data_IF_842397453749
#
_entry.id   IF_842397453749
#
_cell.length_a   1.000
_cell.length_b   1.000
_cell.length_c   1.000
_cell.angle_alpha   90.00
_cell.angle_beta   90.00
_cell.angle_gamma   90.00
#
_symmetry.space_group_name_H-M   'P 1'
#
loop_
_entity.id
_entity.type
_entity.pdbx_description
1 polymer ?
#
# COMPACT_ATOMS: atom_id res chain seq x y z
N UNK A 1 -13.01 -2.08 -12.43
CA UNK A 1 -11.74 -3.13 -12.11
C UNK A 1 -11.02 -3.34 -11.17
N UNK A 2 -11.31 -2.99 -10.03
CA UNK A 2 -10.37 -3.19 -8.35
C UNK A 2 -11.00 -4.83 -8.60
N UNK A 3 -12.40 -5.01 -8.59
CA UNK A 3 -12.56 -6.56 -8.03
C UNK A 3 -12.36 -7.37 -9.11
N UNK A 4 -12.44 -7.10 -10.08
CA UNK A 4 -11.84 -8.06 -11.76
C UNK A 4 -10.13 -8.47 -11.10
N UNK A 5 -9.68 -7.06 -10.79
CA UNK A 5 -8.26 -8.08 -10.39
C UNK A 5 -8.20 -8.73 -9.24
N UNK A 6 -9.16 -8.20 -8.07
CA UNK A 6 -8.93 -9.09 -6.84
C UNK A 6 -9.38 -10.64 -7.26
N UNK A 7 -10.20 -10.91 -8.19
CA UNK A 7 -10.38 -12.37 -8.41
C UNK A 7 -9.22 -13.45 -8.49
N UNK A 8 -8.16 -12.27 -9.19
CA UNK A 8 -7.03 -12.89 -9.59
C UNK A 8 -5.88 -13.54 -8.61
N UNK A 9 -6.43 -13.06 -7.32
CA UNK A 9 -5.56 -13.29 -6.26
C UNK A 9 -5.56 -14.49 -6.22
N UNK A 10 -4.10 -15.31 -5.66
CA UNK A 10 -4.00 -16.98 -5.02
C UNK A 10 -3.34 -16.42 -3.68
N UNK A 11 -3.37 -17.92 -2.78
CA UNK A 11 -2.52 -18.03 -1.89
C UNK A 11 -1.42 -17.46 -2.09
N UNK A 12 -0.67 -16.80 -1.04
CA UNK A 12 0.57 -16.56 -1.37
C UNK A 12 0.65 -14.81 -1.72
N UNK A 13 -0.43 -14.14 -2.16
CA UNK A 13 -0.37 -12.86 -2.48
C UNK A 13 -0.90 -12.11 -1.10
N UNK A 14 -0.45 -10.82 -1.62
CA UNK A 14 -0.75 -10.20 -0.28
C UNK A 14 -1.77 -8.62 -1.30
N UNK A 15 -2.70 -8.19 -0.41
CA UNK A 15 -3.60 -7.53 -0.71
C UNK A 15 -3.94 -6.22 0.12
N UNK A 16 -3.40 -5.10 -0.54
CA UNK A 16 -3.07 -3.95 -0.36
C UNK A 16 -4.68 -2.97 -0.23
N UNK A 17 -5.57 -2.79 0.88
CA UNK A 17 -6.98 -2.32 0.74
C UNK A 17 -6.46 -0.73 1.43
N UNK A 18 -6.59 0.37 0.41
CA UNK A 18 -6.38 1.78 1.06
C UNK A 18 -7.65 2.94 1.08
N UNK A 19 -8.25 2.98 2.24
CA UNK A 19 -9.31 3.93 2.58
C UNK A 19 -9.17 4.55 3.68
N UNK A 20 -9.45 5.57 3.57
CA UNK A 20 -8.89 6.94 4.91
C UNK A 20 -10.24 6.68 5.82
N UNK A 21 -11.46 7.04 5.40
CA UNK A 21 -12.76 6.14 5.96
C UNK A 21 -12.84 4.68 6.49
N UNK A 22 -11.88 4.15 5.59
CA UNK A 22 -12.00 2.29 5.36
C UNK A 22 -13.73 1.93 5.25
N UNK A 23 -14.94 3.01 3.99
CA UNK A 23 -16.82 2.76 3.90
C UNK A 23 -16.33 2.84 2.53
N UNK A 24 -15.22 2.89 1.76
CA UNK A 24 -14.99 2.81 0.35
C UNK A 24 -15.39 1.85 -0.54
N UNK A 25 -16.99 1.44 -0.84
CA UNK A 25 -17.12 0.15 -0.84
C UNK A 25 -16.03 -0.40 -1.97
N UNK A 26 -15.89 -0.38 -2.88
CA UNK A 26 -14.72 -0.93 -3.67
C UNK A 26 -13.65 -1.08 -3.75
N UNK A 27 -12.86 -0.58 -2.50
CA UNK A 27 -12.07 -1.15 -1.42
C UNK A 27 -12.87 -2.20 -1.01
N UNK A 28 -13.52 -1.91 -0.34
CA UNK A 28 -13.69 -3.42 0.73
C UNK A 28 -14.26 -4.30 0.25
N UNK A 29 -15.12 -4.26 -0.83
CA UNK A 29 -15.35 -5.56 -1.98
C UNK A 29 -14.31 -6.52 -2.25
N UNK A 30 -13.20 -5.55 -2.52
CA UNK A 30 -12.06 -6.05 -3.15
C UNK A 30 -11.06 -6.62 -2.32
N UNK A 31 -11.37 -6.05 -1.43
CA UNK A 31 -10.18 -7.15 0.10
C UNK A 31 -11.11 -8.55 -0.09
N UNK A 32 -12.28 -8.34 0.73
CA UNK A 32 -13.08 -9.26 0.67
C UNK A 32 -13.04 -10.24 -0.47
N UNK A 33 -12.90 -9.89 -1.57
CA UNK A 33 -12.28 -10.99 -2.91
C UNK A 33 -11.65 -11.78 -2.44
N UNK A 34 -10.50 -10.88 -2.80
CA UNK A 34 -8.77 -11.00 -2.32
C UNK A 34 -8.97 -12.24 -0.92
N UNK A 35 -9.78 -12.03 0.14
CA UNK A 35 -9.22 -12.54 1.37
C UNK A 35 -10.13 -14.17 0.92
N UNK A 36 -10.88 -14.06 0.08
CA UNK A 36 -11.89 -15.26 0.04
C UNK A 36 -11.33 -16.33 -0.58
N UNK A 37 -10.22 -16.09 -1.85
CA UNK A 37 -9.11 -16.37 -2.50
C UNK A 37 -7.75 -16.61 -1.98
N UNK A 38 -8.07 -16.74 -0.64
CA UNK A 38 -6.42 -17.11 0.15
C UNK A 38 -5.88 -15.92 0.08
N UNK A 39 -5.21 -14.88 -0.16
CA UNK A 39 -4.85 -13.84 0.09
C UNK A 39 -4.60 -13.47 1.63
N UNK A 40 -3.17 -13.08 1.72
CA UNK A 40 -3.08 -12.02 2.95
C UNK A 40 -3.56 -10.33 2.42
N UNK A 41 -4.38 -10.36 3.27
CA UNK A 41 -4.92 -8.58 3.36
C UNK A 41 -4.49 -7.69 4.09
N UNK A 42 -4.20 -6.40 3.95
CA UNK A 42 -3.74 -5.28 4.48
C UNK A 42 -4.75 -4.27 4.48
N UNK A 43 -5.33 -3.52 5.27
CA UNK A 43 -6.29 -2.83 5.39
C UNK A 43 -5.59 -1.25 5.93
N UNK A 44 -5.12 -0.18 4.67
CA UNK A 44 -5.09 0.51 5.40
C UNK A 44 -5.76 2.39 5.36
N UNK A 45 -6.13 2.75 6.92
CA UNK A 45 -7.46 3.71 7.09
C UNK A 45 -7.20 4.08 8.53
N UNK A 46 -7.78 5.41 9.01
CA UNK A 46 -7.98 6.13 9.83
C UNK A 46 -8.70 5.39 10.87
N UNK A 47 -9.62 4.50 10.59
CA UNK A 47 -10.85 4.05 11.48
C UNK A 47 -10.83 2.77 11.83
N UNK A 48 -10.17 1.64 12.83
CA UNK A 48 -10.25 0.57 13.05
C UNK A 48 -11.43 -0.15 13.13
N UNK A 49 -12.87 0.44 13.38
CA UNK A 49 -13.66 0.26 13.01
C UNK A 49 -14.51 -0.01 12.02
N UNK A 50 -13.68 0.58 11.08
CA UNK A 50 -14.27 0.74 9.71
C UNK A 50 -14.29 -0.73 9.01
N UNK A 51 -15.37 -0.94 8.38
CA UNK A 51 -15.80 -2.01 7.19
C UNK A 51 -14.64 -2.46 6.26
N UNK A 52 -13.69 -1.70 6.39
CA UNK A 52 -12.07 -2.29 5.66
C UNK A 52 -11.09 -2.66 6.66
N UNK A 53 -10.84 -2.14 8.18
CA UNK A 53 -10.28 -2.80 8.86
C UNK A 53 -10.76 -3.99 9.44
N UNK A 54 -12.02 -4.39 9.38
CA UNK A 54 -12.49 -5.72 9.86
C UNK A 54 -13.02 -6.51 8.92
N UNK A 55 -12.52 -5.88 7.36
CA UNK A 55 -12.56 -7.05 6.46
C UNK A 55 -10.88 -7.61 5.89
N UNK A 56 -9.69 -7.07 6.59
CA UNK A 56 -8.37 -7.43 6.46
C UNK A 56 -8.19 -8.03 7.38
N UNK A 57 -7.20 -9.11 7.30
CA UNK A 57 -6.48 -9.65 8.23
C UNK A 57 -5.13 -8.60 9.26
N UNK A 58 -4.87 -7.77 8.57
CA UNK A 58 -3.94 -6.68 9.17
C UNK A 58 -4.59 -5.33 8.85
N UNK A 59 -4.75 -4.56 10.19
CA UNK A 59 -5.46 -3.35 9.99
C UNK A 59 -4.17 -2.15 10.15
N UNK A 60 -3.27 -1.15 9.50
CA UNK A 60 -2.54 -0.15 9.74
C UNK A 60 -3.82 0.76 10.00
N UNK A 61 -3.23 1.42 11.13
CA UNK A 61 -4.56 2.17 11.28
C UNK A 61 -3.37 4.08 11.03
N UNK A 62 -3.44 4.73 10.52
CA UNK A 62 -3.04 6.58 10.22
C UNK A 62 -3.70 7.48 11.55
N UNK A 63 -3.43 8.19 12.04
CA UNK A 63 -4.54 8.95 13.26
C UNK A 63 -5.48 9.41 12.49
N UNK A 64 -6.73 9.46 13.24
CA UNK A 64 -7.67 10.09 13.55
C UNK A 64 -7.46 11.46 13.40
N UNK A 65 -8.20 11.98 12.41
CA UNK A 65 -8.37 13.34 11.92
C UNK A 65 -8.87 13.89 13.01
N UNK A 66 -8.81 15.37 13.14
CA UNK A 66 -9.99 16.10 14.29
C UNK A 66 -10.98 15.54 13.33
N UNK A 67 -11.87 15.78 13.94
CA UNK A 67 -13.28 15.76 13.51
C UNK A 67 -13.87 17.27 13.19
N UNK A 68 -13.24 18.46 13.61
CA UNK A 68 -13.14 19.38 13.86
C UNK A 68 -12.30 20.48 12.67
N UNK A 69 -11.87 19.63 11.90
CA UNK A 69 -10.49 20.08 10.69
C UNK A 69 -12.01 20.31 9.67
N UNK A 70 -11.36 21.70 8.65
CA UNK A 70 -12.06 21.59 7.13
C UNK A 70 -11.87 20.51 6.44
N UNK A 71 -12.77 20.26 5.56
CA UNK A 71 -12.79 19.06 4.78
C UNK A 71 -11.11 18.94 4.19
N UNK A 72 -10.87 19.89 3.28
CA UNK A 72 -9.50 19.80 3.08
C UNK A 72 -8.30 19.73 3.96
N UNK A 73 -7.88 20.20 4.83
CA UNK A 73 -6.84 19.91 5.95
C UNK A 73 -6.79 18.05 5.96
N UNK A 74 -8.01 17.93 6.73
CA UNK A 74 -8.35 16.40 6.63
C UNK A 74 -7.70 15.32 5.74
N UNK A 75 -8.18 15.88 4.53
CA UNK A 75 -7.61 14.70 3.68
C UNK A 75 -6.11 15.05 3.09
N UNK A 76 -5.32 15.81 3.27
CA UNK A 76 -3.69 16.08 2.81
C UNK A 76 -3.45 15.24 4.25
N UNK A 77 -3.40 15.62 5.42
CA UNK A 77 -3.21 14.97 6.45
C UNK A 77 -3.03 13.63 6.48
N UNK A 78 -4.10 13.22 6.28
CA UNK A 78 -4.33 11.75 5.69
C UNK A 78 -3.37 11.05 4.71
N UNK A 79 -3.31 11.72 3.08
CA UNK A 79 -2.50 11.01 2.57
C UNK A 79 -1.37 11.06 2.83
N UNK A 80 -0.60 12.31 3.32
CA UNK A 80 1.16 12.13 3.94
C UNK A 80 1.32 10.65 4.92
N UNK A 81 -0.14 10.75 5.57
CA UNK A 81 0.26 9.50 7.06
C UNK A 81 -0.08 8.32 5.98
N UNK A 82 -0.37 7.97 5.45
CA UNK A 82 -1.10 6.83 4.00
C UNK A 82 0.79 6.67 3.30
N UNK A 83 1.18 7.58 2.88
CA UNK A 83 2.29 7.50 2.25
C UNK A 83 3.43 7.27 3.03
N UNK A 84 3.70 7.86 4.15
CA UNK A 84 4.66 7.69 5.44
C UNK A 84 4.73 6.32 5.19
N UNK A 85 3.57 5.69 5.89
CA UNK A 85 3.22 4.02 6.09
C UNK A 85 3.66 3.14 5.11
N UNK A 86 3.57 4.04 3.72
CA UNK A 86 3.88 2.90 2.44
C UNK A 86 5.29 2.90 2.51
N UNK A 87 6.15 3.88 2.86
CA UNK A 87 7.29 3.92 2.65
C UNK A 87 8.15 3.21 4.20
N UNK A 88 7.20 3.22 5.16
CA UNK A 88 7.69 2.08 5.72
C UNK A 88 7.45 0.37 6.01
N UNK A 89 6.13 0.12 4.99
CA UNK A 89 6.22 -1.03 4.58
C UNK A 89 7.45 -1.32 3.29
N UNK A 90 7.64 -0.79 1.99
CA UNK A 90 8.69 -0.89 1.71
C UNK A 90 10.55 -0.69 2.38
N UNK A 91 10.31 0.16 2.93
CA UNK A 91 12.00 -0.09 3.71
C UNK A 91 11.27 -1.45 4.52
N UNK A 92 10.23 -2.32 5.48
CA UNK A 92 10.36 -3.10 6.10
C UNK A 92 10.72 -4.33 5.35
N UNK A 93 10.25 -4.59 4.28
CA UNK A 93 10.56 -5.59 2.86
C UNK A 93 11.60 -5.59 2.60
N UNK A 94 12.84 -3.92 2.13
CA UNK A 94 13.61 -4.03 2.00
C UNK A 94 14.95 -4.88 3.05
N UNK A 95 14.53 -4.35 3.88
CA UNK A 95 15.37 -4.77 5.81
C UNK A 95 15.15 -6.50 5.47
N UNK A 96 13.61 -6.89 5.38
CA UNK A 96 13.60 -8.40 5.57
C UNK A 96 14.17 -9.37 4.07
N UNK A 97 14.06 -8.98 3.60
CA UNK A 97 14.21 -9.45 2.14
C UNK A 97 16.03 -9.23 1.83
N UNK A 98 16.71 -8.90 2.47
CA UNK A 98 18.53 -8.72 2.36
C UNK A 98 18.96 -8.29 1.24
N UNK A 99 20.34 -9.46 0.82
CA UNK A 99 20.92 -9.16 -0.05
C UNK A 99 20.44 -9.86 -1.38
N UNK A 100 18.81 -10.36 -1.84
CA UNK A 100 18.45 -10.32 -2.78
C UNK A 100 17.79 -9.59 -3.60
N UNK A 101 17.45 -8.45 -2.72
CA UNK A 101 16.80 -7.56 -3.44
C UNK A 101 17.68 -6.73 -3.63
N UNK A 102 18.70 -5.84 -2.87
CA UNK A 102 19.69 -5.66 -2.93
C UNK A 102 19.95 -5.48 -4.59
N UNK A 103 20.41 -6.96 -5.15
CA UNK A 103 20.84 -7.20 -6.47
C UNK A 103 19.56 -6.65 -7.68
N UNK A 104 18.33 -6.63 -7.04
CA UNK A 104 17.11 -6.23 -8.17
C UNK A 104 17.18 -4.82 -8.33
N UNK A 105 17.41 -4.31 -7.00
CA UNK A 105 17.85 -2.78 -7.19
C UNK A 105 18.96 -2.43 -8.12
N UNK A 106 20.08 -3.18 -7.73
CA UNK A 106 21.15 -2.51 -8.88
C UNK A 106 21.11 -2.73 -9.94
N UNK A 107 20.00 -3.27 -10.85
CA UNK A 107 19.37 -4.01 -12.10
C UNK A 107 18.79 -2.84 -12.29
N UNK A 108 17.30 -2.83 -11.44
CA UNK A 108 16.99 -1.38 -11.91
C UNK A 108 17.53 -0.17 -12.06
N UNK A 109 18.34 0.26 -10.78
CA UNK A 109 19.21 1.34 -11.03
C UNK A 109 19.73 1.31 -12.19
N UNK A 110 20.56 0.34 -12.43
CA UNK A 110 21.51 0.39 -13.92
C UNK A 110 20.72 0.56 -15.11
N UNK A 111 19.49 -0.33 -15.00
CA UNK A 111 18.14 -0.07 -16.67
C UNK A 111 17.91 1.55 -16.56
N UNK A 112 17.76 1.60 -15.20
CA UNK A 112 17.72 3.42 -15.32
C UNK A 112 18.91 4.25 -15.82
N UNK A 113 19.95 3.99 -14.96
CA UNK A 113 20.77 5.09 -15.51
C UNK A 113 20.98 5.13 -17.21
N UNK A 114 21.10 3.46 -17.78
CA UNK A 114 21.65 3.79 -19.39
C UNK A 114 20.20 4.50 -19.77
N UNK A 115 18.75 4.48 -19.41
CA UNK A 115 18.05 5.43 -19.70
C UNK A 115 18.14 6.86 -19.92
N UNK A 116 18.51 7.55 -18.31
CA UNK A 116 18.85 8.60 -17.89
C UNK A 116 20.05 9.09 -18.02
N UNK A 117 21.14 8.76 -18.92
CA UNK A 117 22.84 9.28 -18.58
C UNK A 117 23.10 8.95 -20.06
N UNK A 118 22.60 10.18 -20.86
CA UNK A 118 22.66 10.27 -22.52
C UNK A 118 24.85 10.86 -22.45
N UNK A 119 24.96 11.37 -21.31
CA UNK A 119 26.30 12.30 -21.41
C UNK A 119 27.58 11.33 -20.94
N UNK A 120 27.38 10.15 -20.64
CA UNK A 120 28.27 9.05 -20.27
C UNK A 120 29.16 9.49 -18.63
N UNK A 121 28.62 9.71 -17.97
CA UNK A 121 28.71 10.32 -16.36
C UNK A 121 28.90 8.75 -16.51
N UNK A 122 30.21 8.11 -15.86
CA UNK A 122 30.47 6.48 -14.90
C UNK A 122 30.37 6.94 -13.69
N UNK A 123 29.47 6.46 -12.73
CA UNK A 123 29.59 6.87 -11.53
C UNK A 123 29.64 5.73 -10.48
#
# INVERSE_FOLDING_TARGET
MQTVSASMFIPKMVALGVSNTGITKHVVDAVKIAAKNGAITIGMTSDRESALARACKICLATPLQYKDTPLYGGAIDAKVCQLYLVDLLYLGVLFKLGNPLKRNLKTTAYALGTYYNPIGMQL
#
